data_IF_169928668047
#
_entry.id   IF_169928668047
#
_cell.length_a   1.000
_cell.length_b   1.000
_cell.length_c   1.000
_cell.angle_alpha   90.00
_cell.angle_beta   90.00
_cell.angle_gamma   90.00
#
_symmetry.space_group_name_H-M   'P 1'
#
loop_
_entity.id
_entity.type
_entity.pdbx_description
1 polymer ?
#
# COMPACT_ATOMS: atom_id res chain seq x y z
N UNK A 1 -14.56 -17.40 10.26
CA UNK A 1 -15.01 -16.61 9.28
C UNK A 1 -13.90 -15.63 8.60
N UNK A 2 -13.43 -15.80 7.50
CA UNK A 2 -12.46 -15.10 7.23
C UNK A 2 -13.35 -13.77 6.76
N UNK A 3 -12.84 -12.53 7.70
CA UNK A 3 -13.88 -11.29 6.91
C UNK A 3 -13.17 -10.86 5.59
N UNK A 4 -14.04 -10.62 4.68
CA UNK A 4 -13.33 -10.32 3.20
C UNK A 4 -12.69 -8.74 3.56
N UNK A 5 -11.12 -9.22 3.52
CA UNK A 5 -10.31 -8.23 4.05
C UNK A 5 -10.65 -6.95 2.79
N UNK A 6 -11.09 -6.96 1.73
CA UNK A 6 -11.15 -6.34 0.62
C UNK A 6 -12.28 -5.18 1.00
N UNK A 7 -13.48 -5.57 1.31
CA UNK A 7 -14.76 -4.94 1.88
C UNK A 7 -14.11 -4.67 3.15
N UNK A 8 -13.51 -5.01 4.12
CA UNK A 8 -12.84 -3.87 5.19
C UNK A 8 -12.03 -3.00 4.97
N UNK A 9 -11.24 -3.21 4.18
CA UNK A 9 -10.39 -1.90 3.24
C UNK A 9 -11.12 -0.70 3.12
N UNK A 10 -11.30 -1.05 1.98
CA UNK A 10 -12.82 -0.11 1.63
C UNK A 10 -13.62 0.52 2.79
N UNK A 11 -14.23 0.28 3.26
CA UNK A 11 -15.15 0.98 4.49
C UNK A 11 -13.98 0.93 5.89
N UNK A 12 -12.86 0.97 5.90
CA UNK A 12 -12.22 1.73 7.14
C UNK A 12 -11.05 1.92 6.62
N UNK A 13 -10.41 2.40 5.68
CA UNK A 13 -9.03 2.62 5.34
C UNK A 13 -9.34 4.19 4.13
N UNK A 14 -8.42 5.00 4.18
CA UNK A 14 -9.03 6.49 3.43
C UNK A 14 -8.36 6.25 2.44
N UNK A 15 -8.47 6.33 1.17
CA UNK A 15 -7.38 6.69 -0.26
C UNK A 15 -7.26 8.08 0.04
N UNK A 16 -5.41 8.07 0.08
CA UNK A 16 -4.71 9.35 0.40
C UNK A 16 -3.55 8.78 -0.73
N UNK A 17 -3.04 10.30 -0.96
CA UNK A 17 -1.51 9.62 -1.59
C UNK A 17 -0.43 9.11 -0.86
N UNK A 18 0.15 8.09 -1.65
CA UNK A 18 1.58 7.57 -0.92
C UNK A 18 2.60 8.75 -0.59
N UNK A 19 2.96 8.57 0.88
CA UNK A 19 4.30 9.63 1.40
C UNK A 19 5.47 9.22 0.16
N UNK A 20 5.72 10.70 -0.10
CA UNK A 20 6.80 10.88 -1.23
C UNK A 20 6.62 10.67 -2.50
N UNK A 21 5.34 9.75 -2.79
CA UNK A 21 4.74 9.80 -4.16
C UNK A 21 3.92 9.98 -4.48
N UNK A 22 3.22 11.15 -4.01
CA UNK A 22 1.86 11.88 -4.37
C UNK A 22 0.82 11.30 -5.73
N UNK A 23 1.50 10.94 -6.43
CA UNK A 23 1.30 10.75 -7.79
C UNK A 23 0.14 9.01 -8.05
N UNK A 24 0.60 7.97 -6.45
CA UNK A 24 0.39 7.12 -6.20
C UNK A 24 -0.88 7.35 -5.03
N UNK A 25 -2.14 6.71 -5.24
CA UNK A 25 -3.27 6.55 -4.04
C UNK A 25 -3.45 5.34 -3.41
N UNK A 26 -3.21 5.04 -2.55
CA UNK A 26 -3.07 3.98 -1.64
C UNK A 26 -4.61 3.78 -0.53
N UNK A 27 -5.14 2.87 -0.01
CA UNK A 27 -5.56 2.74 1.01
C UNK A 27 -4.54 2.88 2.33
N UNK A 28 -4.71 4.02 2.84
CA UNK A 28 -3.97 4.07 4.48
C UNK A 28 -4.95 4.31 5.50
N UNK A 29 -4.19 3.41 6.74
CA UNK A 29 -4.16 3.62 7.97
C UNK A 29 -4.44 5.05 8.46
N UNK A 30 -4.99 5.04 9.41
CA UNK A 30 -5.69 6.49 10.19
C UNK A 30 -5.90 6.00 11.99
N UNK A 31 -6.10 6.95 12.61
CA UNK A 31 -6.53 6.38 13.82
C UNK A 31 -8.35 5.81 13.97
N UNK A 32 -8.93 5.78 13.29
CA UNK A 32 -10.31 5.06 13.42
C UNK A 32 -10.43 3.96 12.40
N UNK A 33 -9.38 3.59 11.47
CA UNK A 33 -8.95 2.61 10.60
C UNK A 33 -9.33 1.00 11.05
N UNK A 34 -9.15 1.08 12.59
CA UNK A 34 -9.55 -0.47 13.09
C UNK A 34 -8.93 -1.30 12.46
N UNK A 35 -7.45 -1.19 12.26
CA UNK A 35 -7.20 -2.18 11.63
C UNK A 35 -6.90 -3.51 12.53
N UNK A 36 -6.63 -3.13 13.78
CA UNK A 36 -6.69 -3.93 14.84
C UNK A 36 -7.92 -5.18 14.53
N UNK A 37 -8.67 -5.11 14.09
CA UNK A 37 -9.49 -6.13 13.80
C UNK A 37 -9.22 -6.92 12.78
N UNK A 38 -8.49 -6.90 12.29
CA UNK A 38 -7.68 -7.70 11.07
C UNK A 38 -6.59 -8.38 11.37
N UNK A 39 -5.66 -7.82 12.07
CA UNK A 39 -4.10 -8.59 12.56
C UNK A 39 -3.84 -8.02 14.17
N UNK A 40 -5.13 -8.35 14.56
CA UNK A 40 -4.54 -8.30 16.49
C UNK A 40 -4.26 -7.13 17.28
N UNK A 41 -3.41 -7.25 18.05
CA UNK A 41 -2.57 -5.91 18.95
C UNK A 41 -1.38 -5.64 17.80
N UNK A 42 -1.01 -5.88 16.60
CA UNK A 42 -0.56 -5.61 15.77
C UNK A 42 -1.17 -5.06 14.80
N UNK A 43 -0.63 -4.42 13.72
CA UNK A 43 -0.83 -4.03 12.47
C UNK A 43 -0.28 -4.64 11.50
N UNK A 44 -1.54 -4.89 10.43
CA UNK A 44 -0.24 -5.86 9.50
C UNK A 44 0.87 -5.56 8.78
N UNK A 45 2.08 -6.16 8.37
CA UNK A 45 3.29 -6.06 7.82
C UNK A 45 2.87 -4.76 6.71
N UNK A 46 2.03 -4.81 5.69
CA UNK A 46 1.59 -3.92 4.70
C UNK A 46 0.98 -3.21 4.90
N UNK A 47 0.46 -2.32 6.25
CA UNK A 47 -0.47 -1.42 6.43
C UNK A 47 1.02 -0.49 6.68
N UNK A 48 2.34 -0.69 6.83
CA UNK A 48 3.30 0.13 6.77
C UNK A 48 3.69 0.62 5.35
N UNK A 49 4.13 2.10 5.35
CA UNK A 49 4.99 2.91 4.41
C UNK A 49 5.89 2.34 4.47
N UNK A 50 6.60 1.19 3.82
CA UNK A 50 7.69 0.59 3.90
C UNK A 50 8.93 1.64 2.77
N UNK A 51 9.93 2.26 3.25
CA UNK A 51 10.83 4.04 2.58
C UNK A 51 11.21 2.89 1.07
N UNK A 52 11.76 2.01 1.18
CA UNK A 52 12.20 1.02 0.38
C UNK A 52 11.20 1.11 -0.99
N UNK A 53 9.79 0.96 -0.97
CA UNK A 53 8.91 0.73 -1.92
C UNK A 53 8.78 1.91 -2.62
N UNK A 54 8.44 2.77 -1.51
CA UNK A 54 8.42 5.06 -1.61
C UNK A 54 9.33 5.10 -2.69
N UNK A 55 10.90 4.64 -2.60
CA UNK A 55 11.73 4.96 -3.18
C UNK A 55 12.04 4.41 -4.38
N UNK A 56 11.34 3.08 -4.71
CA UNK A 56 11.62 2.00 -6.03
C UNK A 56 10.78 3.05 -6.46
N UNK A 57 9.19 3.49 -5.60
CA UNK A 57 8.12 3.81 -7.03
C UNK A 57 8.40 5.31 -7.74
N UNK A 58 8.96 6.28 -6.92
CA UNK A 58 9.33 7.37 -7.32
C UNK A 58 10.56 7.25 -8.51
N UNK A 59 11.51 6.21 -8.48
CA UNK A 59 12.74 6.07 -9.30
C UNK A 59 11.77 5.55 -10.25
N UNK A 60 11.06 4.40 -10.31
CA UNK A 60 10.29 3.95 -11.54
C UNK A 60 9.21 5.02 -12.52
N UNK A 61 8.83 5.78 -11.48
CA UNK A 61 8.24 6.91 -12.23
C UNK A 61 8.58 8.09 -13.03
N UNK A 62 10.24 8.40 -12.76
CA UNK A 62 11.26 9.40 -12.86
C UNK A 62 11.70 8.73 -14.34
N UNK A 63 11.62 7.32 -14.04
CA UNK A 63 12.65 6.38 -15.38
C UNK A 63 11.66 4.94 -16.47
N UNK A 64 10.67 5.46 -16.71
CA UNK A 64 9.94 4.66 -17.08
C UNK A 64 10.38 3.34 -18.15
N UNK A 65 10.95 3.91 -18.91
CA UNK A 65 11.31 2.90 -19.60
C UNK A 65 12.34 1.52 -19.00
N UNK A 66 12.64 1.89 -17.86
CA UNK A 66 13.05 1.16 -16.99
C UNK A 66 12.51 -0.35 -17.07
N UNK A 67 11.00 -0.61 -17.30
CA UNK A 67 10.13 -1.05 -16.95
C UNK A 67 8.55 -1.22 -18.58
N UNK A 68 8.88 -0.13 -18.98
CA UNK A 68 7.74 0.05 -20.31
C UNK A 68 8.03 -1.38 -21.00
N UNK A 69 6.72 -2.39 -21.17
CA UNK A 69 6.78 -2.96 -22.41
C UNK A 69 7.20 -4.12 -21.61
N UNK A 70 8.26 -4.16 -20.57
CA UNK A 70 8.69 -5.26 -20.05
C UNK A 70 7.44 -6.44 -19.28
N UNK A 71 7.61 -7.50 -18.61
CA UNK A 71 7.24 -8.39 -17.87
C UNK A 71 7.72 -7.98 -16.37
N UNK A 72 6.95 -7.92 -15.55
CA UNK A 72 7.57 -7.41 -14.11
C UNK A 72 6.84 -8.39 -13.65
N UNK A 73 7.71 -8.76 -12.06
CA UNK A 73 7.08 -9.95 -11.31
C UNK A 73 7.49 -9.11 -9.88
N UNK A 74 7.11 -8.69 -9.29
CA UNK A 74 6.95 -8.36 -7.72
C UNK A 74 7.32 -8.84 -6.53
N UNK A 75 7.85 -8.96 -5.51
CA UNK A 75 7.94 -10.02 -4.67
C UNK A 75 7.76 -9.17 -3.34
N UNK A 76 6.63 -9.81 -2.37
CA UNK A 76 6.76 -9.42 -0.72
C UNK A 76 5.26 -8.33 -1.06
N UNK A 77 4.50 -8.28 -1.92
CA UNK A 77 2.93 -7.80 -1.93
C UNK A 77 1.79 -8.86 -0.93
#
# INVERSE_FOLDING_TARGET
MTADITAFIAANLRIRPAPGVPEIQVYAAYPSSRLSRVAGDLSPYWAYGWAGGTVLARYLLDNPDIARGRRVLDLGT
#
